data_IF_853376032752
#
_entry.id   IF_853376032752
#
_cell.length_a   1.000
_cell.length_b   1.000
_cell.length_c   1.000
_cell.angle_alpha   90.00
_cell.angle_beta   90.00
_cell.angle_gamma   90.00
#
_symmetry.space_group_name_H-M   'P 1'
#
loop_
_entity.id
_entity.type
_entity.pdbx_description
1 polymer ?
#
# COMPACT_ATOMS: atom_id res chain seq x y z
N UNK A 1 6.42 -31.96 4.06
CA UNK A 1 7.69 -30.63 3.72
C UNK A 1 6.83 -29.27 3.63
N UNK A 2 7.02 -28.63 4.93
CA UNK A 2 6.78 -27.20 4.43
C UNK A 2 6.67 -26.17 3.47
N UNK A 3 6.02 -25.61 2.19
CA UNK A 3 6.43 -25.05 0.74
C UNK A 3 6.69 -23.86 1.38
N UNK A 4 8.26 -23.54 1.45
CA UNK A 4 8.91 -22.33 1.26
C UNK A 4 7.75 -21.13 0.31
N UNK A 5 7.32 -20.21 1.01
CA UNK A 5 6.59 -19.23 -0.05
C UNK A 5 7.59 -18.32 -0.24
N UNK A 6 7.48 -18.11 -1.98
CA UNK A 6 8.41 -17.57 -2.25
C UNK A 6 8.36 -16.10 -2.24
N UNK A 7 8.96 -14.75 -2.52
CA UNK A 7 8.87 -13.56 -2.44
C UNK A 7 8.26 -13.07 -3.98
N UNK A 8 8.19 -13.84 -4.66
CA UNK A 8 7.31 -13.78 -5.84
C UNK A 8 5.79 -14.10 -5.66
N UNK A 9 5.74 -15.22 -4.90
CA UNK A 9 4.37 -15.20 -4.75
C UNK A 9 3.52 -14.25 -3.32
N UNK A 10 3.99 -13.56 -2.86
CA UNK A 10 3.73 -12.66 -1.58
C UNK A 10 4.46 -11.12 -2.30
N UNK A 11 4.71 -11.06 -3.55
CA UNK A 11 4.48 -9.69 -4.38
C UNK A 11 2.98 -9.93 -4.82
N UNK A 12 2.78 -10.88 -5.32
CA UNK A 12 1.40 -11.49 -6.51
C UNK A 12 0.50 -11.13 -5.23
N UNK A 13 0.80 -11.43 -4.15
CA UNK A 13 -0.50 -11.48 -3.17
C UNK A 13 -0.85 -10.23 -2.72
N UNK A 14 0.46 -9.38 -2.53
CA UNK A 14 0.33 -8.24 -2.60
C UNK A 14 -0.30 -7.16 -3.64
N UNK A 15 0.19 -7.41 -4.81
CA UNK A 15 -0.46 -6.87 -6.09
C UNK A 15 -2.00 -7.05 -6.04
N UNK A 16 -2.46 -7.75 -6.14
CA UNK A 16 -4.13 -8.77 -6.02
C UNK A 16 -4.74 -7.74 -4.83
N UNK A 17 -4.01 -7.74 -3.89
CA UNK A 17 -4.77 -7.01 -2.37
C UNK A 17 -4.77 -5.49 -2.66
N UNK A 18 -3.55 -5.06 -2.96
CA UNK A 18 -3.18 -3.48 -3.54
C UNK A 18 -4.78 -3.36 -4.60
N UNK A 19 -4.61 -3.87 -5.56
CA UNK A 19 -5.57 -3.56 -6.71
C UNK A 19 -6.97 -3.91 -6.27
N UNK A 20 -7.09 -4.60 -5.27
CA UNK A 20 -8.45 -4.70 -4.93
C UNK A 20 -9.18 -3.57 -3.99
N UNK A 21 -7.81 -2.70 -2.58
CA UNK A 21 -8.40 -2.08 -2.09
C UNK A 21 -8.22 -0.76 -3.12
N UNK A 22 -7.62 -0.63 -4.18
CA UNK A 22 -7.84 0.87 -4.71
C UNK A 22 -8.98 0.72 -5.86
N UNK A 23 -9.84 -0.59 -6.19
CA UNK A 23 -11.30 -0.78 -6.90
C UNK A 23 -12.15 0.35 -5.79
N UNK A 24 -11.79 -0.67 -4.05
CA UNK A 24 -12.85 0.10 -3.26
C UNK A 24 -12.40 1.80 -2.94
N UNK A 25 -11.47 2.14 -3.27
CA UNK A 25 -10.72 3.44 -2.53
C UNK A 25 -11.17 4.88 -3.94
N UNK A 26 -11.49 3.91 -5.26
CA UNK A 26 -11.94 4.59 -6.47
C UNK A 26 -13.31 4.85 -6.19
N UNK A 27 -13.83 3.80 -6.15
CA UNK A 27 -15.48 3.97 -6.19
C UNK A 27 -15.72 4.40 -4.28
N UNK A 28 -14.80 4.35 -3.57
CA UNK A 28 -15.21 5.49 -2.63
C UNK A 28 -15.37 7.20 -2.95
N UNK A 29 -14.44 7.82 -3.73
CA UNK A 29 -13.63 8.47 -3.86
C UNK A 29 -15.18 9.36 -5.38
N UNK A 30 -15.77 8.20 -6.02
CA UNK A 30 -16.92 8.61 -6.89
C UNK A 30 -18.00 8.87 -6.23
N UNK A 31 -18.07 7.82 -5.46
CA UNK A 31 -19.15 7.97 -4.72
C UNK A 31 -19.51 9.40 -3.60
N UNK A 32 -18.20 10.33 -3.11
CA UNK A 32 -18.60 11.03 -2.15
C UNK A 32 -18.25 12.62 -3.19
N UNK A 33 -17.63 12.11 -4.30
CA UNK A 33 -17.43 13.44 -5.41
C UNK A 33 -19.23 13.89 -5.75
N UNK A 34 -20.25 13.39 -5.17
CA UNK A 34 -21.34 14.18 -5.38
C UNK A 34 -21.75 14.74 -4.00
N UNK A 35 -21.44 14.41 -2.60
CA UNK A 35 -21.91 14.69 -1.74
C UNK A 35 -21.06 16.01 -0.97
N UNK A 36 -21.85 16.58 -0.05
CA UNK A 36 -20.85 17.67 0.50
C UNK A 36 -19.56 17.60 1.30
N UNK A 37 -19.56 16.11 1.91
CA UNK A 37 -18.19 15.25 2.38
C UNK A 37 -17.32 15.81 1.74
N UNK A 38 -16.18 15.91 2.69
CA UNK A 38 -15.02 16.17 2.32
C UNK A 38 -14.41 14.37 2.08
N UNK A 39 -13.97 14.11 0.54
CA UNK A 39 -13.73 12.90 -0.29
C UNK A 39 -12.25 12.44 0.76
N UNK A 40 -11.59 13.16 1.40
CA UNK A 40 -10.12 12.64 2.14
C UNK A 40 -10.28 13.42 3.76
N UNK A 41 -11.31 13.07 4.17
CA UNK A 41 -10.91 13.10 5.38
C UNK A 41 -10.07 12.28 6.25
N UNK A 42 -8.95 12.66 7.28
CA UNK A 42 -8.26 12.17 7.94
C UNK A 42 -8.69 10.14 8.25
N UNK A 43 -9.72 10.45 8.97
CA UNK A 43 -10.25 9.09 9.05
C UNK A 43 -10.92 8.15 7.56
N UNK A 44 -11.08 8.69 6.86
CA UNK A 44 -11.01 7.89 5.63
C UNK A 44 -9.82 7.34 4.81
N UNK A 45 -9.21 8.00 4.79
CA UNK A 45 -7.50 7.58 4.38
C UNK A 45 -7.05 6.72 5.33
N UNK A 46 -7.34 7.16 6.83
CA UNK A 46 -7.20 5.72 7.73
C UNK A 46 -7.37 4.57 7.37
N UNK A 47 -9.05 4.53 7.24
CA UNK A 47 -9.33 3.44 7.52
C UNK A 47 -9.39 2.76 6.03
N UNK A 48 -9.06 3.02 4.78
CA UNK A 48 -8.30 2.85 3.43
C UNK A 48 -7.07 2.69 3.92
N UNK A 49 -6.27 2.79 4.59
CA UNK A 49 -5.18 2.09 4.89
C UNK A 49 -4.94 0.92 5.82
N UNK A 50 -5.42 0.75 6.61
CA UNK A 50 -5.63 0.06 7.97
C UNK A 50 -6.65 -1.38 7.36
N UNK A 51 -7.61 -0.87 6.14
CA UNK A 51 -7.57 -2.02 5.71
C UNK A 51 -6.62 -3.55 4.58
N UNK A 52 -5.49 -2.28 4.16
CA UNK A 52 -4.33 -3.37 4.01
C UNK A 52 -4.06 -4.78 5.18
N UNK A 53 -4.24 -4.51 6.35
CA UNK A 53 -4.24 -5.36 7.33
C UNK A 53 -5.09 -6.33 7.13
N UNK A 54 -6.42 -6.63 7.10
CA UNK A 54 -6.80 -7.82 6.80
C UNK A 54 -6.76 -8.60 5.32
N UNK A 55 -6.93 -7.22 4.29
CA UNK A 55 -6.19 -7.75 3.18
C UNK A 55 -5.22 -8.40 3.03
N UNK A 56 -3.78 -8.37 3.80
CA UNK A 56 -2.68 -9.28 4.08
C UNK A 56 -2.82 -10.68 4.73
N UNK A 57 -4.21 -10.34 5.53
CA UNK A 57 -4.54 -11.86 6.56
C UNK A 57 -5.02 -12.76 5.64
N UNK A 58 -5.79 -12.19 5.14
CA UNK A 58 -6.59 -13.05 3.63
C UNK A 58 -5.66 -13.45 2.90
N UNK A 59 -4.93 -13.03 2.16
CA UNK A 59 -3.79 -13.30 1.03
C UNK A 59 -2.92 -14.61 1.71
N UNK A 60 -2.41 -14.72 2.85
CA UNK A 60 -1.82 -15.46 3.35
C UNK A 60 -2.74 -16.23 3.89
N UNK A 61 -3.79 -16.52 4.59
CA UNK A 61 -5.21 -17.27 4.24
C UNK A 61 -5.27 -18.39 3.13
N UNK A 62 -5.65 -17.53 2.05
CA UNK A 62 -5.74 -17.77 0.83
C UNK A 62 -4.75 -18.86 -0.42
N UNK A 63 -3.71 -17.75 0.23
CA UNK A 63 -2.31 -18.43 -0.71
C UNK A 63 -1.54 -19.48 0.26
N UNK A 64 -2.14 -19.74 1.12
CA UNK A 64 -1.53 -20.74 2.24
C UNK A 64 0.06 -20.70 2.82
N UNK A 65 0.12 -18.58 2.65
CA UNK A 65 1.74 -18.56 3.21
C UNK A 65 2.18 -19.14 4.24
N UNK A 66 3.06 -19.43 4.50
CA UNK A 66 4.10 -19.90 5.61
C UNK A 66 4.36 -18.33 6.30
N UNK A 67 4.44 -18.13 7.64
CA UNK A 67 4.72 -17.14 8.79
C UNK A 67 6.54 -16.69 8.34
N UNK A 68 6.19 -15.58 7.48
CA UNK A 68 7.59 -15.10 7.17
C UNK A 68 8.72 -14.72 7.65
N UNK A 69 9.81 -14.84 8.04
CA UNK A 69 10.99 -14.37 8.80
C UNK A 69 10.99 -12.61 8.71
N UNK A 70 11.84 -12.11 9.88
CA UNK A 70 11.96 -10.77 9.78
C UNK A 70 12.64 -10.08 8.59
N UNK A 71 13.49 -11.14 8.00
CA UNK A 71 14.57 -10.46 6.82
C UNK A 71 13.37 -11.03 5.63
N UNK A 72 12.71 -11.60 4.86
CA UNK A 72 11.25 -12.21 4.62
C UNK A 72 10.89 -10.55 3.87
N UNK A 73 10.04 -10.42 5.49
CA UNK A 73 9.28 -9.75 5.67
C UNK A 73 9.93 -8.52 4.86
N UNK A 74 11.03 -7.60 5.52
CA UNK A 74 12.02 -7.02 4.88
C UNK A 74 12.07 -6.49 3.45
N UNK A 75 12.83 -8.26 2.95
CA UNK A 75 12.84 -7.96 1.56
C UNK A 75 11.78 -7.44 0.48
N UNK A 76 10.49 -8.06 0.98
CA UNK A 76 8.65 -8.08 0.59
C UNK A 76 8.58 -6.77 0.47
N UNK A 77 8.53 -6.22 1.44
CA UNK A 77 8.33 -4.92 2.03
C UNK A 77 8.91 -3.74 1.51
N UNK A 78 10.60 -4.34 1.19
CA UNK A 78 11.54 -3.70 0.59
C UNK A 78 11.68 -3.66 -1.05
N UNK A 79 10.72 -4.45 -1.97
CA UNK A 79 10.81 -4.87 -2.83
C UNK A 79 9.53 -3.87 -3.78
N UNK A 80 8.60 -4.04 -2.99
CA UNK A 80 7.22 -3.49 -3.53
C UNK A 80 7.10 -1.95 -2.85
N UNK A 81 7.59 -1.36 -1.67
CA UNK A 81 7.96 -0.21 -1.47
C UNK A 81 8.92 0.68 -2.25
N UNK A 82 10.12 -0.15 -2.84
CA UNK A 82 11.24 0.38 -3.64
C UNK A 82 10.47 0.64 -4.81
N UNK A 83 9.94 -0.43 -5.44
CA UNK A 83 9.05 -0.12 -6.97
C UNK A 83 8.12 1.01 -7.00
N UNK A 84 7.12 0.96 -5.69
CA UNK A 84 6.41 2.35 -5.55
C UNK A 84 7.24 3.34 -5.45
N UNK A 85 8.20 3.94 -4.98
CA UNK A 85 8.68 4.71 -4.77
C UNK A 85 9.45 5.21 -5.67
N UNK A 86 10.15 4.45 -7.04
CA UNK A 86 10.31 4.56 -8.48
C UNK A 86 9.37 5.09 -8.68
N UNK A 87 8.05 4.68 -8.62
CA UNK A 87 6.95 5.25 -9.77
C UNK A 87 6.91 6.69 -9.11
N UNK A 88 6.77 6.75 -7.95
CA UNK A 88 6.19 8.48 -7.14
C UNK A 88 7.04 9.23 -7.44
N UNK A 89 8.12 9.20 -7.48
CA UNK A 89 9.81 9.72 -7.85
C UNK A 89 9.91 10.37 -9.05
N UNK A 90 9.90 9.10 -9.54
CA UNK A 90 10.37 9.17 -11.04
C UNK A 90 9.32 9.39 -12.09
N UNK A 91 8.08 9.46 -11.35
CA UNK A 91 6.86 9.85 -12.33
C UNK A 91 6.86 11.79 -11.80
N UNK A 92 7.07 11.87 -10.77
CA UNK A 92 7.09 13.55 -10.11
C UNK A 92 8.44 13.81 -10.83
N UNK A 93 9.89 13.45 -11.34
CA UNK A 93 10.85 13.80 -12.02
C UNK A 93 10.61 13.92 -13.43
N UNK A 94 10.10 13.41 -14.06
CA UNK A 94 9.81 12.96 -15.38
C UNK A 94 8.39 14.65 -15.39
N UNK A 95 7.68 15.18 -14.76
CA UNK A 95 6.85 16.21 -14.85
C UNK A 95 7.87 17.55 -14.84
N UNK A 96 9.02 17.70 -14.35
CA UNK A 96 9.90 18.50 -15.26
C UNK A 96 11.07 18.17 -15.45
N UNK A 97 10.81 17.25 -16.86
CA UNK A 97 11.44 16.79 -17.72
C UNK A 97 10.81 17.40 -19.11
N UNK A 98 10.69 18.51 -19.14
CA UNK A 98 10.43 19.57 -20.44
C UNK A 98 9.25 18.03 -21.37
N UNK A 99 9.53 17.90 -22.36
CA UNK A 99 8.81 16.94 -23.61
C UNK A 99 7.81 15.76 -22.32
N UNK A 100 8.66 15.56 -21.64
CA UNK A 100 7.75 14.00 -20.94
C UNK A 100 6.95 13.91 -19.49
N UNK A 101 7.30 15.51 -19.59
CA UNK A 101 6.09 16.43 -18.75
C UNK A 101 4.19 15.81 -18.44
N UNK A 102 4.23 15.68 -19.54
CA UNK A 102 2.42 15.04 -19.79
C UNK A 102 2.99 13.09 -19.54
N UNK A 103 3.71 12.63 -20.13
CA UNK A 103 3.98 11.26 -19.55
C UNK A 103 4.03 11.51 -18.25
N UNK A 104 4.80 12.42 -17.38
CA UNK A 104 4.99 12.00 -15.70
C UNK A 104 3.74 12.68 -15.48
N UNK A 105 2.96 13.42 -15.91
CA UNK A 105 1.61 13.63 -15.37
C UNK A 105 0.42 12.60 -15.65
N UNK A 106 0.43 11.62 -16.52
CA UNK A 106 -0.05 10.56 -16.66
C UNK A 106 0.22 9.44 -15.94
N UNK A 107 1.42 9.14 -15.43
CA UNK A 107 2.55 8.36 -14.38
C UNK A 107 1.42 8.41 -13.31
N UNK A 108 1.71 9.76 -12.29
CA UNK A 108 1.16 10.37 -11.43
C UNK A 108 -0.14 10.33 -11.55
N UNK A 109 -0.99 10.14 -12.49
CA UNK A 109 -2.19 10.17 -12.08
C UNK A 109 -2.75 8.68 -12.36
N UNK A 110 -2.25 7.71 -12.87
CA UNK A 110 -1.94 6.49 -12.71
C UNK A 110 -2.57 5.83 -11.76
N UNK A 111 -1.46 6.61 -10.52
CA UNK A 111 -1.54 6.18 -8.79
C UNK A 111 -3.01 6.48 -8.55
N UNK A 112 -3.82 7.26 -9.13
CA UNK A 112 -4.93 7.50 -8.04
C UNK A 112 -6.27 6.56 -8.36
N UNK A 113 -5.63 5.79 -9.77
CA UNK A 113 -6.68 4.13 -9.70
C UNK A 113 -5.93 3.32 -9.90
N UNK A 114 -4.39 3.21 -9.82
CA UNK A 114 -3.99 1.85 -9.62
C UNK A 114 -3.87 1.83 -8.00
N UNK A 115 -3.57 2.51 -7.13
CA UNK A 115 -3.37 3.15 -5.67
C UNK A 115 -3.67 4.31 -4.95
N UNK A 116 -5.14 4.14 -4.96
CA UNK A 116 -6.20 5.09 -4.65
C UNK A 116 -5.56 5.43 -3.03
N UNK A 117 -5.97 4.71 -2.02
CA UNK A 117 -5.34 4.86 -0.80
C UNK A 117 -3.83 5.46 -0.75
N UNK A 118 -2.89 5.08 -1.65
CA UNK A 118 -1.75 5.50 -1.32
C UNK A 118 -1.97 7.05 -1.30
N UNK A 119 -2.73 7.24 -2.85
CA UNK A 119 -2.83 8.84 -3.42
C UNK A 119 -3.42 9.34 -2.45
N UNK A 120 -4.56 8.90 -1.92
CA UNK A 120 -5.57 9.91 -0.76
C UNK A 120 -4.46 10.33 0.04
N UNK A 121 -3.24 9.19 0.83
CA UNK A 121 -2.49 9.95 1.79
C UNK A 121 -1.52 11.05 1.21
N UNK A 122 -1.24 10.66 0.07
CA UNK A 122 -0.12 11.33 -0.66
C UNK A 122 -0.73 12.84 -1.00
N UNK A 123 -1.81 13.15 -0.96
CA UNK A 123 -2.77 14.35 -1.31
C UNK A 123 -3.02 15.14 0.04
N UNK A 124 -3.58 14.27 1.05
CA UNK A 124 -4.09 14.64 2.08
C UNK A 124 -2.61 14.92 3.49
N UNK A 125 -1.19 14.51 2.82
CA UNK A 125 0.18 15.22 3.61
C UNK A 125 0.38 16.11 2.94
N UNK A 126 0.53 16.44 1.73
CA UNK A 126 0.55 17.46 0.29
C UNK A 126 -0.55 18.69 0.60
N UNK A 127 -1.32 18.53 0.86
CA UNK A 127 -2.39 19.87 1.14
C UNK A 127 -2.51 19.94 2.69
N UNK A 128 -1.48 19.62 3.97
CA UNK A 128 -1.27 20.05 4.88
C UNK A 128 -2.55 19.38 6.37
N UNK A 129 -2.55 18.84 5.76
CA UNK A 129 -3.76 17.36 6.40
C UNK A 129 -2.76 17.17 7.72
N UNK A 130 -1.56 17.02 7.91
CA UNK A 130 -0.36 16.59 8.99
C UNK A 130 0.15 17.63 9.87
N UNK A 131 -0.44 19.20 9.26
CA UNK A 131 0.03 20.61 9.67
C UNK A 131 1.42 20.36 10.15
N UNK A 132 2.88 19.80 9.47
CA UNK A 132 3.85 19.77 9.56
C UNK A 132 4.54 21.23 10.01
N UNK A 133 4.15 21.86 10.70
CA UNK A 133 5.09 23.22 11.03
C UNK A 133 6.15 23.63 10.92
N UNK A 134 6.74 23.97 9.60
CA UNK A 134 8.28 24.24 9.74
C UNK A 134 8.85 23.51 8.08
N UNK A 135 7.74 23.37 7.69
CA UNK A 135 8.35 22.27 6.23
C UNK A 135 7.80 23.07 4.84
N UNK A 136 8.41 23.27 4.01
CA UNK A 136 7.94 23.81 2.88
C UNK A 136 7.25 22.63 2.24
N UNK A 137 6.44 23.01 0.95
CA UNK A 137 6.00 22.33 0.40
C UNK A 137 6.69 21.03 -0.73
N UNK A 138 7.85 21.05 -0.89
CA UNK A 138 8.58 20.28 -1.12
C UNK A 138 9.04 18.94 0.06
N UNK A 139 9.57 19.28 1.09
CA UNK A 139 9.92 18.18 1.81
C UNK A 139 9.15 17.29 2.10
N UNK A 140 7.52 18.14 1.89
CA UNK A 140 6.16 17.26 2.59
C UNK A 140 5.86 16.21 1.68
N UNK A 141 6.20 17.10 0.30
CA UNK A 141 5.74 16.17 -1.07
C UNK A 141 6.50 14.84 -0.78
N UNK A 142 8.24 14.87 -0.77
CA UNK A 142 8.60 13.42 -0.35
C UNK A 142 8.40 12.47 0.35
N UNK A 143 8.29 13.56 1.40
CA UNK A 143 7.46 12.44 2.66
C UNK A 143 6.52 11.84 2.30
N UNK A 144 5.41 12.32 2.10
CA UNK A 144 4.54 12.18 1.51
C UNK A 144 4.28 10.69 0.59
N UNK A 145 4.97 10.98 -0.26
CA UNK A 145 4.99 9.91 -0.99
C UNK A 145 5.83 9.06 -0.95
N UNK A 146 7.12 9.18 0.07
CA UNK A 146 7.59 7.75 0.56
C UNK A 146 6.44 6.98 1.72
N UNK A 147 5.80 7.54 2.43
CA UNK A 147 4.87 7.03 3.13
C UNK A 147 3.59 6.74 2.31
N UNK A 148 2.98 7.17 0.96
CA UNK A 148 2.60 6.70 0.54
C UNK A 148 3.26 5.02 -0.26
N UNK A 149 3.89 5.14 -0.54
CA UNK A 149 4.33 3.84 -1.23
C UNK A 149 5.60 2.78 -0.15
N UNK A 150 5.74 3.11 1.20
CA UNK A 150 6.01 1.94 2.38
C UNK A 150 4.62 1.56 3.28
N UNK A 151 3.68 2.28 3.33
CA UNK A 151 2.73 2.13 4.66
C UNK A 151 1.90 1.04 3.90
N UNK A 152 1.57 0.96 2.81
CA UNK A 152 0.62 -0.53 2.26
C UNK A 152 1.51 -1.62 2.37
N UNK A 153 2.59 -1.73 2.02
CA UNK A 153 3.17 -3.00 1.47
C UNK A 153 3.84 -3.16 2.95
N UNK A 154 4.24 -2.57 4.24
CA UNK A 154 4.31 -2.03 5.59
C UNK A 154 2.67 -2.76 6.35
N UNK A 155 1.58 -2.32 6.47
CA UNK A 155 0.24 -2.91 6.66
C UNK A 155 -0.28 -3.87 6.24
N UNK A 156 0.07 -4.34 5.03
CA UNK A 156 -0.40 -5.55 4.19
C UNK A 156 0.91 -6.57 4.87
N UNK A 157 2.18 -6.47 4.64
CA UNK A 157 2.98 -7.62 4.84
C UNK A 157 2.60 -7.93 7.04
N UNK A 158 2.28 -7.01 7.41
CA UNK A 158 2.32 -7.31 8.83
C UNK A 158 0.82 -7.67 9.00
N UNK A 159 -0.21 -7.90 8.62
CA UNK A 159 -1.75 -8.34 8.49
C UNK A 159 -1.50 -10.02 8.12
N UNK A 160 -0.13 -10.24 7.18
CA UNK A 160 0.07 -11.50 6.82
C UNK A 160 0.90 -12.47 8.43
N UNK A 161 1.49 -11.44 9.37
CA UNK A 161 1.40 -12.17 10.27
C UNK A 161 0.81 -12.59 11.17
N UNK A 162 -0.66 -12.47 11.21
CA UNK A 162 -1.81 -12.32 12.05
C UNK A 162 -2.41 -13.52 11.71
N UNK A 163 -2.10 -14.03 10.57
CA UNK A 163 -2.75 -15.67 9.98
C UNK A 163 -2.28 -16.68 10.96
N UNK A 164 -2.77 -17.21 11.29
CA UNK A 164 -2.90 -18.49 12.58
C UNK A 164 -1.65 -19.56 11.55
N UNK A 165 -0.59 -20.44 11.89
CA UNK A 165 0.07 -21.42 11.61
C UNK A 165 -0.74 -22.65 11.43
N UNK A 166 -1.36 -22.82 10.38
CA UNK A 166 -2.14 -24.16 10.37
C UNK A 166 -1.04 -24.89 11.30
N UNK A 167 -1.05 -25.53 12.50
CA UNK A 167 -0.89 -26.12 13.27
C UNK A 167 -0.82 -27.51 12.42
N UNK A 168 0.09 -28.22 12.20
CA UNK A 168 -0.12 -29.91 11.47
C UNK A 168 -0.59 -30.22 12.47
N UNK A 169 -1.85 -30.82 11.76
CA UNK A 169 -3.14 -31.92 13.11
C UNK A 169 -1.67 -33.32 13.23
N UNK A 170 -1.38 -32.86 14.56
CA UNK A 170 -0.87 -33.91 15.26
C UNK A 170 -1.85 -35.06 15.84
N UNK A 171 -1.94 -36.09 14.85
CA UNK A 171 -2.30 -37.28 15.39
C UNK A 171 -1.47 -37.58 16.52
N UNK A 172 -1.66 -37.27 17.17
CA UNK A 172 -0.68 -37.29 18.96
C UNK A 172 -1.79 -37.19 20.01
N UNK A 173 -1.97 -38.25 20.66
CA UNK A 173 -2.80 -38.12 21.72
C UNK A 173 -2.07 -37.73 23.32
N UNK A 174 -2.91 -37.16 24.01
CA UNK A 174 -2.01 -36.65 25.36
C UNK A 174 -1.85 -37.48 26.08
N UNK A 175 -0.46 -37.37 26.37
CA UNK A 175 -0.09 -38.05 28.07
C UNK A 175 -0.07 -37.27 28.79
#
# INVERSE_FOLDING_TARGET
MAKHTSLRDRFLGFAGGHFMLSAIGVLGAFAMLGSDGEPWSAAIVGLLMLLYVPAGAAAAALMEWNRPTVREWLQAVALVGGVACLWGFGGFALCWAGPLSYLGFLALLSTAFLASPSFCLMVWVGLDGLNVTGLSLWPRWYLATAAAALLPPVLFFLGSLLCPEKRAAEGGEPL
#
